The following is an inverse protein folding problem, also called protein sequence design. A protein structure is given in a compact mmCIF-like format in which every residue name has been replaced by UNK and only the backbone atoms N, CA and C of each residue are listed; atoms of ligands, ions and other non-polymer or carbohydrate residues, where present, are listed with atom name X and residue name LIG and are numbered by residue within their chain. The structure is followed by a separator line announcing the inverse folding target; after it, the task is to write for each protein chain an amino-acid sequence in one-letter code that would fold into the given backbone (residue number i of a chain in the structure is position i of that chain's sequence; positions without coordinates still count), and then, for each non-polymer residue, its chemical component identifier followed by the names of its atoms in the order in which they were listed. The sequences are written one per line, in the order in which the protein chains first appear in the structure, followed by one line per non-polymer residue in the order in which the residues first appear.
data_IF_215786260201
#
_entry.id   IF_215786260201
#
_cell.length_a   1.000
_cell.length_b   1.000
_cell.length_c   1.000
_cell.angle_alpha   90.00
_cell.angle_beta   90.00
_cell.angle_gamma   90.00
#
_symmetry.space_group_name_H-M   'P 1'
#
loop_
_entity.id
_entity.type
_entity.pdbx_description
1 polymer ?
#
# COMPACT_ATOMS: atom_id res chain seq x y z
N UNK A 1 14.52 -7.70 21.72
CA UNK A 1 15.00 -6.69 20.88
C UNK A 1 14.04 -6.92 19.93
N UNK A 2 13.62 -5.35 19.48
CA UNK A 2 12.22 -4.83 19.00
C UNK A 2 12.42 -5.77 17.70
N UNK A 3 11.69 -6.89 17.34
CA UNK A 3 11.87 -7.42 15.42
C UNK A 3 11.10 -6.16 14.77
N UNK A 4 10.75 -5.65 15.25
CA UNK A 4 9.55 -4.13 14.18
C UNK A 4 10.06 -4.24 12.46
N UNK A 5 11.06 -3.61 12.79
CA UNK A 5 11.85 -3.07 11.64
C UNK A 5 12.14 -4.13 10.70
N UNK A 6 12.70 -5.43 11.42
CA UNK A 6 13.37 -6.88 10.50
C UNK A 6 11.87 -7.17 10.08
N UNK A 7 10.84 -7.27 10.52
CA UNK A 7 9.50 -8.00 10.18
C UNK A 7 9.05 -7.13 8.51
N UNK A 8 8.96 -5.66 8.93
CA UNK A 8 8.89 -4.88 7.90
C UNK A 8 9.51 -5.19 6.92
N UNK A 9 10.75 -4.69 6.83
CA UNK A 9 11.66 -4.57 5.88
C UNK A 9 11.98 -6.73 5.38
N UNK A 10 11.94 -7.07 5.86
CA UNK A 10 12.58 -8.76 5.75
C UNK A 10 11.39 -9.46 4.72
N UNK A 11 10.11 -8.98 5.31
CA UNK A 11 8.81 -9.41 4.26
C UNK A 11 8.92 -8.71 2.77
N UNK A 12 9.04 -7.28 3.03
CA UNK A 12 8.82 -6.19 1.82
C UNK A 12 9.60 -6.93 0.29
N UNK A 13 10.34 -7.80 -0.27
CA UNK A 13 10.53 -8.67 -1.50
C UNK A 13 9.52 -9.64 -1.56
N UNK A 14 8.80 -10.24 -0.78
CA UNK A 14 7.94 -10.44 -1.19
C UNK A 14 6.10 -10.25 -1.15
N UNK A 15 6.31 -9.06 -0.08
CA UNK A 15 5.02 -7.70 -0.23
C UNK A 15 4.98 -7.42 -1.67
N UNK A 16 5.94 -7.20 -2.22
CA UNK A 16 6.47 -7.07 -4.13
C UNK A 16 6.11 -7.38 -4.60
N UNK A 17 5.91 -8.46 -4.25
CA UNK A 17 5.93 -9.84 -5.77
C UNK A 17 4.65 -10.04 -5.84
N UNK A 18 3.69 -9.64 -4.29
CA UNK A 18 2.45 -10.37 -4.33
C UNK A 18 1.02 -9.49 -4.45
N UNK A 19 2.13 -8.00 -4.72
CA UNK A 19 1.31 -6.64 -4.43
C UNK A 19 0.16 -6.36 -5.97
N UNK A 20 -0.93 -6.57 -5.14
CA UNK A 20 -1.98 -6.39 -6.12
C UNK A 20 -2.03 -5.24 -7.14
N UNK A 21 -1.42 -4.03 -6.94
CA UNK A 21 -1.30 -3.02 -7.81
C UNK A 21 -0.01 -2.65 -8.05
N UNK A 22 0.56 -1.70 -9.16
CA UNK A 22 1.84 -1.45 -9.31
C UNK A 22 1.88 -0.07 -8.25
N UNK A 23 1.14 0.22 -8.22
CA UNK A 23 0.75 1.14 -7.02
C UNK A 23 0.87 0.92 -5.50
N UNK A 24 0.66 0.35 -5.22
CA UNK A 24 1.13 -0.75 -3.57
C UNK A 24 1.94 -1.11 -3.83
N UNK A 25 3.19 -1.45 -4.80
CA UNK A 25 4.12 -1.87 -5.21
C UNK A 25 5.02 -0.59 -4.61
N UNK A 26 4.94 0.24 -5.36
CA UNK A 26 5.92 1.68 -5.28
C UNK A 26 5.67 2.11 -3.93
N UNK A 27 4.25 1.95 -3.34
CA UNK A 27 4.19 2.54 -1.60
C UNK A 27 5.38 2.11 -0.88
N UNK A 28 5.13 0.37 -1.12
CA UNK A 28 5.89 -0.93 -0.14
C UNK A 28 7.44 -0.35 -0.76
N UNK A 29 8.15 -0.35 -1.63
CA UNK A 29 9.16 0.24 -2.04
C UNK A 29 9.26 1.91 -1.20
N UNK A 30 8.93 2.38 -1.37
CA UNK A 30 8.96 4.21 -1.18
C UNK A 30 9.05 3.64 0.64
N UNK A 31 8.45 3.17 1.38
CA UNK A 31 8.65 2.70 2.69
C UNK A 31 9.72 2.07 3.32
N UNK A 32 10.01 0.93 2.73
CA UNK A 32 11.31 0.50 2.71
C UNK A 32 12.67 1.29 2.58
N UNK A 33 12.60 2.13 1.73
CA UNK A 33 13.72 2.85 1.27
C UNK A 33 13.85 4.25 1.81
N UNK A 34 12.53 4.24 2.10
CA UNK A 34 12.51 5.46 3.72
C UNK A 34 13.01 4.70 4.86
N UNK A 35 12.71 4.11 5.46
CA UNK A 35 13.14 3.13 6.36
C UNK A 35 15.11 2.56 6.50
N UNK A 36 15.35 2.31 5.17
CA UNK A 36 16.90 2.56 5.02
C UNK A 36 17.43 3.86 4.87
N UNK A 37 17.35 4.58 4.34
CA UNK A 37 17.72 5.99 4.70
C UNK A 37 17.37 6.55 5.68
N UNK A 38 17.11 6.38 6.63
CA UNK A 38 16.51 6.71 8.21
C UNK A 38 17.85 5.91 8.82
N UNK A 39 18.15 5.00 8.95
CA UNK A 39 19.47 4.21 9.32
C UNK A 39 20.72 4.85 8.87
N UNK A 40 20.29 5.56 7.77
CA UNK A 40 21.72 6.01 7.21
C UNK A 40 22.48 5.32 5.90
N UNK A 41 21.50 4.15 5.40
CA UNK A 41 21.88 3.47 4.09
C UNK A 41 21.21 4.08 3.15
N UNK A 42 21.92 5.13 2.30
CA UNK A 42 21.18 5.68 1.49
C UNK A 42 21.36 5.43 0.35
N UNK A 43 22.75 4.84 -0.13
CA UNK A 43 22.76 3.58 -1.62
C UNK A 43 21.47 2.84 -1.53
N UNK A 44 21.46 1.60 -0.67
CA UNK A 44 20.67 1.03 -0.73
C UNK A 44 18.97 1.21 -0.71
N UNK A 45 18.29 2.54 -0.01
CA UNK A 45 17.62 3.13 0.20
C UNK A 45 17.65 3.36 -1.86
N UNK A 46 18.27 3.75 -2.63
CA UNK A 46 18.31 4.38 -3.31
C UNK A 46 18.38 3.01 -4.67
N UNK A 47 18.70 2.28 -4.04
CA UNK A 47 19.16 0.90 -4.92
C UNK A 47 17.64 0.46 -4.91
N UNK A 48 16.80 0.20 -3.96
CA UNK A 48 15.02 0.27 -3.71
C UNK A 48 14.45 0.58 -4.68
N UNK A 49 14.66 2.32 -5.11
CA UNK A 49 14.04 2.89 -5.75
C UNK A 49 14.35 2.64 -6.99
N UNK A 50 15.75 2.32 -7.85
CA UNK A 50 15.78 2.82 -8.78
C UNK A 50 15.27 1.62 -9.99
N UNK A 51 14.85 0.90 -9.87
CA UNK A 51 14.29 0.04 -10.71
C UNK A 51 12.50 0.89 -11.10
N UNK A 52 12.05 1.37 -10.16
CA UNK A 52 10.44 2.51 -9.92
C UNK A 52 10.73 3.52 -10.59
N UNK A 53 12.13 4.57 -10.58
CA UNK A 53 11.98 5.28 -11.06
C UNK A 53 12.47 4.93 -13.14
N UNK A 54 13.49 4.33 -13.23
CA UNK A 54 13.59 3.95 -14.51
C UNK A 54 12.62 3.15 -15.40
N UNK A 55 12.10 2.56 -15.01
CA UNK A 55 10.50 2.29 -15.54
C UNK A 55 9.37 3.45 -15.40
N UNK A 56 9.56 4.32 -14.79
CA UNK A 56 8.63 5.62 -15.06
C UNK A 56 9.22 6.36 -15.74
N UNK A 57 10.29 7.29 -15.94
CA UNK A 57 11.59 7.84 -16.83
C UNK A 57 11.02 6.94 -17.88
N UNK A 58 11.12 5.74 -18.42
CA UNK A 58 10.71 5.04 -19.87
C UNK A 58 9.41 5.22 -20.52
N UNK A 59 8.59 5.54 -19.84
CA UNK A 59 6.97 5.51 -19.88
C UNK A 59 6.26 3.68 -19.80
N UNK A 60 7.02 2.86 -18.86
CA UNK A 60 6.80 1.72 -19.40
C UNK A 60 5.94 0.93 -18.93
N UNK A 61 5.22 1.83 -17.62
CA UNK A 61 4.03 1.48 -16.86
C UNK A 61 3.03 2.07 -16.76
N UNK A 62 2.04 1.43 -15.99
CA UNK A 62 0.90 2.44 -15.55
C UNK A 62 1.10 3.51 -14.77
N UNK A 63 1.78 3.50 -14.12
CA UNK A 63 1.94 4.79 -13.20
C UNK A 63 3.27 5.72 -13.46
N UNK A 64 2.72 7.27 -13.11
CA UNK A 64 3.63 8.46 -14.22
C UNK A 64 4.48 8.75 -13.58
N UNK A 65 5.82 9.49 -14.10
CA UNK A 65 6.92 9.75 -12.91
C UNK A 65 6.52 10.67 -12.32
N UNK A 66 5.81 11.87 -12.06
CA UNK A 66 4.96 12.71 -11.38
C UNK A 66 4.37 11.62 -10.14
N UNK A 67 3.62 10.60 -10.52
CA UNK A 67 3.30 10.21 -8.92
C UNK A 67 4.63 9.43 -8.47
N UNK A 68 5.57 8.92 -8.79
CA UNK A 68 7.07 8.35 -7.94
C UNK A 68 7.29 9.51 -7.00
N UNK A 69 7.39 10.63 -7.82
CA UNK A 69 8.39 11.95 -7.36
C UNK A 69 7.39 12.05 -6.43
N UNK A 70 5.70 12.17 -6.17
CA UNK A 70 5.22 12.77 -5.55
C UNK A 70 5.33 11.37 -4.39
N UNK A 71 5.45 10.34 -4.29
CA UNK A 71 5.34 9.13 -3.79
C UNK A 71 6.65 9.34 -3.00
N UNK A 72 7.98 9.42 -3.68
CA UNK A 72 9.00 9.66 -2.88
C UNK A 72 8.97 10.94 -1.94
N UNK A 73 8.73 12.32 -2.24
CA UNK A 73 8.29 13.30 -0.93
C UNK A 73 7.17 12.94 -0.19
N UNK A 74 6.06 12.10 -0.37
CA UNK A 74 5.29 12.07 0.78
C UNK A 74 5.78 10.99 1.43
N UNK A 75 6.81 10.27 1.38
CA UNK A 75 7.61 9.20 2.67
C UNK A 75 8.88 10.63 2.99
N UNK A 76 9.46 11.77 2.40
CA UNK A 76 10.48 12.01 3.01
C UNK A 76 11.57 11.44 2.37
N UNK A 77 11.62 10.68 1.47
CA UNK A 77 12.93 10.84 0.81
C UNK A 77 13.58 11.59 0.44
N UNK A 78 12.91 12.40 -0.06
CA UNK A 78 13.52 13.66 -1.12
C UNK A 78 13.97 14.52 -0.15
N UNK A 79 13.38 15.21 1.27
CA UNK A 79 14.22 16.03 2.37
C UNK A 79 15.44 15.11 2.86
N UNK A 80 15.36 13.52 2.90
CA UNK A 80 16.58 12.73 3.52
C UNK A 80 17.36 13.28 2.44
N UNK A 81 17.46 12.50 1.11
CA UNK A 81 18.46 12.75 0.22
C UNK A 81 18.71 14.23 -0.16
N UNK A 82 18.18 15.47 -0.24
CA UNK A 82 18.37 16.42 -0.28
C UNK A 82 19.28 16.76 0.98
N UNK A 83 18.62 16.69 2.04
CA UNK A 83 19.18 17.00 3.23
C UNK A 83 20.75 16.40 3.80
N UNK A 84 20.88 15.27 2.94
CA UNK A 84 22.12 14.50 3.00
C UNK A 84 22.79 15.00 2.08
N UNK A 85 23.17 15.87 0.60
CA UNK A 85 23.42 16.13 -0.55
C UNK A 85 23.89 14.63 -0.78
N UNK A 86 22.91 13.89 -0.85
CA UNK A 86 22.87 12.64 -1.60
C UNK A 86 22.40 12.47 -3.03
N UNK A 87 23.34 12.12 -3.77
CA UNK A 87 22.92 11.95 -5.68
C UNK A 87 22.44 10.41 -5.74
N UNK A 88 21.06 9.99 -5.43
CA UNK A 88 20.89 8.74 -6.07
C UNK A 88 21.15 8.02 -7.29
N UNK A 89 22.57 7.33 -7.16
CA UNK A 89 23.36 6.32 -8.20
C UNK A 89 22.10 5.55 -9.20
N UNK A 90 22.13 5.41 -10.31
CA UNK A 90 21.09 4.62 -11.29
C UNK A 90 19.45 5.23 -11.34
N UNK A 91 19.40 6.42 -10.73
CA UNK A 91 18.21 7.72 -11.05
C UNK A 91 18.89 8.64 -12.32
N UNK A 92 19.40 8.47 -13.33
CA UNK A 92 19.94 9.18 -14.23
C UNK A 92 18.93 10.35 -14.46
N UNK A 93 19.58 11.51 -14.28
CA UNK A 93 18.29 13.09 -13.96
C UNK A 93 17.20 12.34 -12.26
N UNK A 94 17.66 12.04 -11.68
CA UNK A 94 16.71 12.49 -10.07
C UNK A 94 16.87 13.91 -9.86
N UNK A 95 15.58 14.54 -10.24
CA UNK A 95 15.40 15.90 -9.85
C UNK A 95 13.98 15.71 -8.62
N UNK A 96 14.55 16.60 -7.92
CA UNK A 96 13.78 16.64 -6.50
C UNK A 96 12.08 17.10 -6.90
N UNK A 97 11.20 16.51 -6.22
CA UNK A 97 9.91 17.54 -6.33
C UNK A 97 10.20 18.96 -6.51
N UNK A 98 10.83 19.24 -5.45
CA UNK A 98 10.82 20.59 -4.30
C UNK A 98 11.71 21.37 -5.80
N UNK A 99 12.76 20.79 -6.29
CA UNK A 99 13.54 21.60 -7.47
C UNK A 99 12.58 21.62 -8.74
N UNK A 100 11.37 20.96 -9.36
CA UNK A 100 11.23 21.14 -10.62
C UNK A 100 9.86 22.00 -10.27
N UNK A 101 9.57 22.02 -9.06
CA UNK A 101 8.13 23.06 -8.76
C UNK A 101 9.18 24.36 -8.55
N UNK A 102 10.27 24.55 -8.04
CA UNK A 102 11.54 25.64 -7.52
C UNK A 102 10.84 26.18 -6.73
N UNK A 103 10.86 25.30 -5.45
CA UNK A 103 10.33 25.75 -4.36
C UNK A 103 11.72 26.14 -3.64
N UNK A 104 11.35 27.28 -2.76
CA UNK A 104 12.93 27.66 -1.71
C UNK A 104 12.80 26.78 -0.90
N UNK A 105 13.65 26.84 0.17
CA UNK A 105 14.06 26.01 1.30
C UNK A 105 13.10 26.58 2.83
N UNK A 106 12.39 27.85 2.59
CA UNK A 106 11.72 28.44 3.08
C UNK A 106 9.63 27.80 2.84
N UNK A 107 9.48 27.74 1.64
CA UNK A 107 8.32 26.95 0.96
C UNK A 107 8.39 25.59 1.53
N UNK A 108 9.29 24.77 1.36
CA UNK A 108 9.51 23.65 1.77
C UNK A 108 8.90 23.51 3.31
N UNK A 109 9.97 24.40 3.95
CA UNK A 109 9.24 24.28 5.04
C UNK A 109 8.46 24.71 5.82
N UNK A 110 7.35 25.71 4.87
CA UNK A 110 6.07 25.70 5.13
C UNK A 110 5.22 24.54 4.54
N UNK A 111 5.23 23.81 4.14
CA UNK A 111 4.57 22.58 3.30
C UNK A 111 4.64 21.62 4.44
N UNK A 112 6.30 21.24 5.31
CA UNK A 112 6.17 20.38 6.30
C UNK A 112 5.50 20.87 7.41
N UNK A 113 5.52 22.47 7.41
CA UNK A 113 4.67 23.03 8.81
C UNK A 113 3.15 22.48 8.63
N UNK A 114 2.41 23.02 7.48
CA UNK A 114 1.20 22.64 7.34
C UNK A 114 0.92 20.91 7.14
N UNK A 115 1.86 20.46 7.11
CA UNK A 115 1.75 18.62 7.27
C UNK A 115 1.65 18.45 9.18
N UNK A 116 2.49 19.02 9.83
CA UNK A 116 2.27 19.03 11.15
C UNK A 116 1.20 19.06 12.01
N UNK A 117 0.54 20.66 11.93
CA UNK A 117 0.04 21.66 11.98
C UNK A 117 -1.65 21.02 11.94
N UNK A 118 -2.32 20.72 10.32
CA UNK A 118 -2.98 20.29 9.93
C UNK A 118 -4.26 19.81 10.63
N UNK A 119 -4.30 19.46 11.94
CA UNK A 119 -5.52 18.94 12.20
C UNK A 119 -6.85 19.91 12.45
N UNK A 120 -6.68 21.10 12.36
CA UNK A 120 -7.54 22.34 12.37
C UNK A 120 -8.40 22.66 11.40
N UNK A 121 -8.19 22.02 9.95
CA UNK A 121 -9.34 22.32 9.03
C UNK A 121 -9.18 23.65 8.72
N UNK A 122 -8.54 24.91 9.19
CA UNK A 122 -8.47 26.17 8.88
C UNK A 122 -7.31 26.52 8.28
N UNK A 123 -7.30 26.51 6.85
CA UNK A 123 -6.06 26.96 5.58
C UNK A 123 -5.62 28.22 6.11
N UNK A 124 -5.35 28.48 7.37
CA UNK A 124 -4.53 30.29 7.35
C UNK A 124 -3.21 30.01 6.91
N UNK A 125 -2.84 30.86 6.54
CA UNK A 125 -1.95 31.78 5.91
C UNK A 125 -0.64 31.09 7.12
N UNK A 126 0.09 29.86 7.09
CA UNK A 126 0.97 30.14 8.24
C UNK A 126 2.50 31.12 7.74
N UNK A 127 2.63 32.20 9.02
CA UNK A 127 3.65 32.91 8.98
C UNK A 127 4.74 32.13 9.31
N UNK A 128 5.84 32.14 9.14
CA UNK A 128 6.73 31.36 10.27
C UNK A 128 7.36 32.20 10.87
N UNK A 129 7.02 31.66 12.09
CA UNK A 129 7.31 33.03 13.64
C UNK A 129 8.41 33.04 13.34
N UNK A 130 9.36 34.44 13.82
CA UNK A 130 10.64 34.94 13.81
C UNK A 130 11.53 34.49 14.78
N UNK A 131 12.70 34.42 14.27
CA UNK A 131 14.16 33.27 14.30
C UNK A 131 13.76 33.69 15.99
N UNK A 132 13.65 34.80 16.81
CA UNK A 132 13.78 35.02 18.18
C UNK A 132 12.64 33.83 18.90
N UNK A 133 11.60 33.83 18.35
CA UNK A 133 10.31 32.67 18.66
C UNK A 133 11.12 30.92 18.75
N UNK A 134 11.59 30.92 17.67
CA UNK A 134 11.53 29.99 17.56
C UNK A 134 12.91 29.15 18.35
N UNK A 135 13.73 30.14 18.44
CA UNK A 135 14.94 29.91 19.57
C UNK A 135 14.43 29.82 20.90
N UNK A 136 13.53 30.59 21.48
CA UNK A 136 13.20 30.87 22.46
C UNK A 136 12.44 29.73 22.89
N UNK A 137 11.35 28.92 21.81
CA UNK A 137 10.40 27.66 21.41
C UNK A 137 12.11 26.48 21.36
N UNK A 138 13.12 26.75 20.99
CA UNK A 138 13.74 25.53 21.13
C UNK A 138 14.51 25.50 22.66
N UNK A 139 14.86 26.09 23.31
CA UNK A 139 15.41 26.55 24.79
C UNK A 139 14.11 26.03 25.74
N UNK A 140 12.77 25.87 25.45
CA UNK A 140 11.77 25.55 25.91
C UNK A 140 11.68 23.45 25.86
N UNK A 141 11.64 23.14 24.24
CA UNK A 141 12.01 21.99 23.82
C UNK A 141 13.07 21.01 24.66
N UNK A 142 14.06 21.53 25.08
CA UNK A 142 15.58 21.12 25.57
C UNK A 142 14.96 20.25 26.50
N UNK A 143 13.87 20.50 27.47
CA UNK A 143 13.17 20.19 28.50
C UNK A 143 12.84 18.34 28.20
N UNK A 144 12.72 18.27 26.61
CA UNK A 144 12.31 16.94 26.44
C UNK A 144 13.26 16.30 26.56
N UNK A 145 14.25 16.49 25.87
CA UNK A 145 15.75 15.51 25.80
C UNK A 145 15.76 14.42 27.04
N UNK A 146 16.09 13.58 26.55
CA UNK A 146 15.74 12.21 27.65
C UNK A 146 14.75 11.95 28.30
N UNK A 147 13.10 12.50 28.23
CA UNK A 147 12.32 11.90 28.82
C UNK A 147 12.05 10.91 28.73
N UNK A 148 10.87 9.97 29.34
CA UNK A 148 10.84 8.90 28.74
C UNK A 148 9.36 9.26 28.38
N UNK A 149 9.31 9.29 27.20
CA UNK A 149 7.76 8.89 26.50
C UNK A 149 6.94 7.58 26.88
N UNK A 150 5.62 7.89 26.69
CA UNK A 150 4.56 6.91 26.93
C UNK A 150 5.22 5.54 25.80
N UNK A 151 5.15 4.21 25.93
CA UNK A 151 5.31 2.91 25.30
C UNK A 151 4.40 3.28 24.28
N UNK A 152 3.37 3.87 24.29
CA UNK A 152 2.33 4.24 23.28
C UNK A 152 1.71 5.65 23.27
N UNK A 153 2.68 6.22 22.89
CA UNK A 153 2.58 7.73 22.88
C UNK A 153 1.63 8.25 21.69
N UNK A 154 0.68 8.91 22.13
CA UNK A 154 -0.38 9.64 20.97
C UNK A 154 0.35 10.38 20.38
N UNK A 155 0.24 10.74 18.99
CA UNK A 155 0.55 11.70 18.15
C UNK A 155 1.44 12.82 18.63
N UNK A 156 0.90 13.80 19.62
CA UNK A 156 0.88 14.74 20.58
C UNK A 156 2.52 14.34 21.63
N UNK A 157 2.94 13.25 21.75
CA UNK A 157 3.73 13.20 22.67
C UNK A 157 4.87 13.41 22.36
N UNK A 158 5.53 12.75 21.22
CA UNK A 158 6.86 12.73 20.29
C UNK A 158 7.08 14.14 19.68
N UNK A 159 5.95 14.90 18.83
CA UNK A 159 5.83 16.19 17.85
C UNK A 159 7.04 17.33 18.70
N UNK A 160 6.65 17.28 19.91
CA UNK A 160 7.73 18.31 20.74
C UNK A 160 9.39 17.99 20.10
N UNK A 161 9.72 16.67 19.95
CA UNK A 161 10.72 16.34 20.03
C UNK A 161 11.48 16.59 18.61
N UNK A 162 10.11 16.32 17.84
CA UNK A 162 10.50 16.51 15.98
C UNK A 162 10.27 17.62 15.92
N UNK A 163 10.20 18.73 16.10
CA UNK A 163 10.15 20.28 16.62
C UNK A 163 11.50 20.62 16.70
N UNK A 164 11.43 19.81 18.15
CA UNK A 164 12.66 20.59 18.63
C UNK A 164 14.27 19.73 17.54
N UNK A 165 14.38 18.81 17.02
CA UNK A 165 15.01 18.29 16.17
C UNK A 165 15.38 19.25 15.06
N UNK A 166 13.88 19.82 14.29
CA UNK A 166 14.07 20.64 13.43
C UNK A 166 15.07 21.83 13.67
N UNK A 167 14.23 22.53 14.53
CA UNK A 167 15.09 23.85 15.04
C UNK A 167 16.11 23.64 15.28
N UNK A 168 16.46 22.64 16.50
CA UNK A 168 18.14 22.44 16.57
C UNK A 168 19.15 22.41 14.99
N UNK A 169 18.69 21.74 13.95
CA UNK A 169 19.08 21.73 12.54
C UNK A 169 19.30 22.88 11.96
N UNK A 170 17.82 23.52 12.15
CA UNK A 170 17.75 25.06 11.04
C UNK A 170 18.70 25.93 11.70
N UNK A 171 18.94 25.84 13.28
CA UNK A 171 20.27 26.77 13.92
C UNK A 171 21.64 25.90 13.90
N UNK A 172 20.88 25.04 13.93
CA UNK A 172 23.06 24.51 13.84
C UNK A 172 23.42 24.07 14.87
N UNK A 173 22.85 23.69 15.70
CA UNK A 173 22.70 23.29 17.41
C UNK A 173 22.97 21.34 17.32
N UNK A 174 23.75 20.94 16.69
CA UNK A 174 24.00 19.71 16.33
C UNK A 174 23.92 18.69 17.44
N UNK A 175 24.59 18.85 18.61
CA UNK A 175 24.37 18.21 19.79
C UNK A 175 23.16 17.93 20.52
N UNK A 176 22.44 19.35 19.97
CA UNK A 176 20.89 19.13 20.71
C UNK A 176 20.03 18.82 19.67
N UNK A 177 20.23 18.64 18.21
CA UNK A 177 19.63 17.16 17.69
C UNK A 177 19.78 16.06 17.46
N UNK A 178 20.75 15.70 18.01
CA UNK A 178 21.20 14.11 18.37
C UNK A 178 20.67 13.89 19.54
N UNK A 179 20.75 14.76 20.60
CA UNK A 179 19.74 14.71 21.62
C UNK A 179 18.15 14.43 21.53
N UNK A 180 17.67 15.20 20.61
CA UNK A 180 16.77 14.89 19.79
C UNK A 180 15.90 13.49 19.48
N UNK A 181 17.08 13.46 18.88
CA UNK A 181 16.89 12.36 17.70
C UNK A 181 17.22 11.09 18.67
N UNK A 182 17.85 11.05 19.47
CA UNK A 182 18.25 9.48 20.07
C UNK A 182 17.02 9.31 21.31
N UNK A 183 16.20 10.44 21.74
CA UNK A 183 14.92 10.36 22.49
C UNK A 183 13.99 9.61 21.15
N UNK A 184 13.81 10.16 20.38
CA UNK A 184 12.97 10.04 19.14
C UNK A 184 13.23 8.38 18.63
N UNK A 185 14.30 8.34 18.65
CA UNK A 185 15.20 6.79 18.20
C UNK A 185 14.50 5.78 19.18
N UNK A 186 15.00 5.98 20.98
CA UNK A 186 14.69 5.26 21.78
C UNK A 186 12.80 5.06 21.50
N UNK A 187 12.74 5.70 21.16
CA UNK A 187 10.92 5.20 21.27
C UNK A 187 10.52 4.51 20.20
N UNK A 188 11.26 4.94 19.00
CA UNK A 188 10.64 3.63 17.78
C UNK A 188 11.19 2.35 18.33
N UNK A 189 12.33 2.39 18.90
CA UNK A 189 12.80 0.93 19.57
C UNK A 189 12.03 0.29 20.38
N UNK A 190 11.11 0.88 21.18
CA UNK A 190 10.13 0.25 22.56
C UNK A 190 9.09 0.83 21.39
N UNK A 191 8.23 1.42 20.88
CA UNK A 191 7.09 1.51 20.22
C UNK A 191 6.82 0.04 19.11
N UNK A 192 7.44 -0.50 18.84
CA UNK A 192 7.67 -1.69 17.77
C UNK A 192 6.74 -1.26 16.65
N UNK A 193 5.50 -1.69 15.97
CA UNK A 193 4.71 -1.60 14.53
C UNK A 193 3.56 -0.06 15.15
N UNK A 194 3.66 0.24 16.31
CA UNK A 194 3.36 1.67 16.66
C UNK A 194 4.22 3.13 16.32
N UNK A 195 5.04 2.43 15.93
CA UNK A 195 6.26 3.99 15.69
C UNK A 195 5.75 4.57 14.47
N UNK A 196 4.87 3.92 13.84
CA UNK A 196 4.98 3.99 11.85
C UNK A 196 4.49 5.90 11.72
N UNK A 197 3.73 6.03 12.57
CA UNK A 197 3.78 7.59 12.25
C UNK A 197 4.79 8.45 12.87
N UNK A 198 5.12 8.18 13.92
CA UNK A 198 6.55 8.69 14.50
C UNK A 198 7.77 8.91 13.18
N UNK A 199 7.93 7.49 13.01
CA UNK A 199 8.96 7.20 11.54
C UNK A 199 8.69 7.93 10.44
N UNK A 200 7.27 8.41 10.10
CA UNK A 200 6.85 9.07 8.64
C UNK A 200 7.22 10.53 9.28
N UNK A 201 6.77 11.07 10.53
CA UNK A 201 7.45 12.37 10.54
C UNK A 201 8.87 12.36 11.00
N UNK A 202 9.25 11.82 11.09
CA UNK A 202 10.95 11.89 11.40
C UNK A 202 11.55 12.05 10.22
N UNK A 203 11.04 11.00 9.06
CA UNK A 203 11.57 11.09 7.41
C UNK A 203 11.02 12.84 7.12
N UNK A 204 10.07 13.52 7.02
CA UNK A 204 9.07 14.67 6.78
C UNK A 204 10.03 15.50 7.46
N UNK A 205 10.98 15.21 8.72
CA UNK A 205 11.96 16.43 9.22
C UNK A 205 12.36 17.41 8.22
N UNK A 206 12.60 18.92 8.11
CA UNK A 206 13.40 19.28 6.87
C UNK A 206 14.72 19.27 7.62
N UNK A 207 15.96 18.71 6.96
CA UNK A 207 16.89 18.91 6.96
C UNK A 207 17.79 17.52 7.47
N UNK A 208 16.90 16.85 8.11
CA UNK A 208 17.44 15.06 8.87
C UNK A 208 18.40 14.47 7.96
N UNK A 209 18.08 14.41 6.94
CA UNK A 209 19.61 13.89 5.96
C UNK A 209 20.83 14.01 6.46
N UNK A 210 21.40 15.55 7.18
CA UNK A 210 22.37 15.90 7.39
C UNK A 210 23.02 15.10 8.59
N UNK A 211 22.20 14.41 9.48
CA UNK A 211 22.45 13.95 10.49
C UNK A 211 22.10 12.61 9.66
N UNK A 212 21.34 11.96 9.68
CA UNK A 212 21.31 10.49 8.94
C UNK A 212 22.71 10.28 8.12
N UNK A 213 22.95 10.79 7.30
CA UNK A 213 23.77 10.53 6.59
C UNK A 213 25.36 10.25 7.43
N UNK A 214 25.50 10.92 8.33
CA UNK A 214 26.34 10.55 9.47
C UNK A 214 26.38 10.10 10.82
N UNK A 215 25.29 9.64 10.74
CA UNK A 215 25.00 9.31 12.19
C UNK A 215 23.84 7.93 11.61
N UNK A 216 24.56 6.50 12.19
CA UNK A 216 23.43 5.35 12.39
C UNK A 216 22.92 4.87 13.12
N UNK A 217 22.35 6.17 14.34
CA UNK A 217 21.69 5.80 15.99
C UNK A 217 20.64 5.15 15.79
N UNK A 218 19.89 5.48 14.39
CA UNK A 218 18.68 4.06 14.27
C UNK A 218 19.17 3.25 14.05
N UNK A 219 20.44 2.68 13.28
CA UNK A 219 20.74 1.35 13.36
C UNK A 219 21.57 0.93 14.31
N UNK A 220 21.99 1.59 15.18
CA UNK A 220 22.69 0.85 16.49
C UNK A 220 21.00 0.76 17.57
N UNK A 221 20.48 1.34 17.61
CA UNK A 221 18.80 0.88 18.58
C UNK A 221 18.35 -0.02 18.06
N UNK A 222 17.94 0.01 16.57
CA UNK A 222 17.46 -1.39 16.51
C UNK A 222 18.35 -2.50 16.16
N UNK A 223 19.57 -2.26 15.80
CA UNK A 223 20.80 -3.04 15.81
C UNK A 223 20.62 -3.94 13.96
N UNK A 224 19.91 -2.84 13.39
CA UNK A 224 19.99 -3.24 11.45
C UNK A 224 21.41 -2.44 11.09
N UNK A 225 22.05 -3.69 10.58
CA UNK A 225 23.12 -3.50 10.21
C UNK A 225 23.06 -3.30 8.83
N UNK A 226 24.42 -3.07 8.25
CA UNK A 226 24.63 -2.49 6.60
C UNK A 226 24.35 -3.99 6.10
N UNK A 227 25.34 -4.82 6.23
CA UNK A 227 25.09 -6.31 5.28
C UNK A 227 23.68 -6.27 5.04
N UNK A 228 22.93 -6.39 6.10
CA UNK A 228 21.21 -7.32 6.22
C UNK A 228 20.56 -5.85 5.47
N UNK A 229 20.77 -4.64 5.25
CA UNK A 229 20.68 -3.16 4.30
C UNK A 229 20.36 -3.85 2.85
N UNK A 230 22.17 -4.08 2.68
CA UNK A 230 22.28 -4.28 1.00
C UNK A 230 21.62 -5.86 0.69
N UNK A 231 21.46 -7.14 1.47
CA UNK A 231 20.76 -8.02 1.12
C UNK A 231 19.10 -7.65 0.77
N UNK A 232 18.58 -6.84 1.72
CA UNK A 232 17.35 -6.63 1.25
C UNK A 232 17.03 -5.72 0.46
N UNK A 233 17.84 -4.95 0.16
CA UNK A 233 17.63 -3.45 -0.98
C UNK A 233 18.04 -4.62 -2.13
N UNK A 234 19.02 -5.48 -2.12
CA UNK A 234 19.30 -6.01 -3.29
C UNK A 234 18.04 -6.90 -3.87
N UNK A 235 17.45 -7.69 -2.57
CA UNK A 235 16.13 -8.87 -3.07
C UNK A 235 14.55 -8.39 -3.30
N UNK A 236 14.25 -6.63 -2.63
CA UNK A 236 13.41 -5.80 -3.01
C UNK A 236 13.68 -5.42 -4.45
N UNK A 237 15.00 -5.12 -5.11
CA UNK A 237 15.36 -4.77 -6.51
C UNK A 237 14.72 -5.85 -7.31
N UNK A 238 15.41 -6.83 -6.91
CA UNK A 238 14.73 -7.95 -7.69
C UNK A 238 13.55 -8.62 -7.72
N UNK A 239 12.78 -8.31 -6.91
CA UNK A 239 11.55 -8.22 -6.67
C UNK A 239 10.77 -7.48 -7.66
N UNK A 240 10.82 -5.96 -7.83
CA UNK A 240 10.55 -5.16 -8.49
C UNK A 240 10.68 -5.51 -10.03
N UNK A 241 12.51 -5.66 -10.51
CA UNK A 241 12.58 -6.03 -11.89
C UNK A 241 11.56 -7.30 -11.97
N UNK A 242 11.18 -8.23 -11.39
CA UNK A 242 10.45 -9.29 -11.81
C UNK A 242 8.95 -9.31 -11.83
N UNK A 243 8.44 -8.40 -10.51
CA UNK A 243 7.17 -7.71 -10.46
C UNK A 243 6.94 -6.51 -11.83
N UNK A 244 7.73 -5.77 -12.51
CA UNK A 244 7.77 -5.82 -13.73
C UNK A 244 7.29 -6.07 -14.97
N UNK A 245 8.67 -7.16 -15.01
CA UNK A 245 8.65 -8.13 -16.28
C UNK A 245 7.43 -8.80 -16.24
N UNK A 246 7.74 -9.63 -15.29
CA UNK A 246 6.29 -10.35 -15.14
C UNK A 246 5.03 -10.60 -14.76
N UNK A 247 4.46 -9.50 -13.91
CA UNK A 247 3.27 -8.91 -13.31
C UNK A 247 3.52 -9.70 -11.81
N UNK A 248 2.19 -9.77 -11.07
CA UNK A 248 2.16 -10.35 -9.92
C UNK A 248 2.32 -11.61 -9.82
N UNK A 249 3.17 -11.74 -8.92
CA UNK A 249 3.70 -13.35 -8.93
C UNK A 249 2.35 -14.14 -8.36
N UNK A 250 2.29 -15.52 -9.13
CA UNK A 250 1.14 -16.03 -9.06
C UNK A 250 1.28 -17.58 -8.36
N UNK A 251 1.68 -17.61 -7.23
CA UNK A 251 2.03 -19.12 -6.98
C UNK A 251 1.34 -20.29 -6.72
N UNK A 252 -0.13 -20.11 -6.61
CA UNK A 252 -1.16 -20.81 -7.13
C UNK A 252 -1.62 -20.93 -8.52
N UNK A 253 -0.96 -20.21 -9.23
CA UNK A 253 -1.46 -20.64 -10.89
C UNK A 253 -1.04 -22.02 -11.54
N UNK A 254 -0.32 -23.06 -10.76
CA UNK A 254 -0.42 -24.16 -11.50
C UNK A 254 -1.18 -24.97 -10.81
N UNK A 255 -1.80 -24.91 -9.66
CA UNK A 255 -2.99 -25.72 -9.39
C UNK A 255 -3.60 -25.80 -10.38
N UNK A 256 -4.39 -27.06 -10.14
CA UNK A 256 -6.03 -27.50 -10.62
C UNK A 256 -6.95 -26.38 -10.06
N UNK A 257 -8.35 -26.45 -10.56
CA UNK A 257 -9.39 -25.91 -9.75
C UNK A 257 -9.41 -26.50 -8.50
N UNK A 258 -9.49 -27.99 -8.91
CA UNK A 258 -9.82 -28.83 -7.60
C UNK A 258 -8.59 -28.86 -6.47
N UNK A 259 -7.38 -28.96 -6.91
CA UNK A 259 -6.64 -28.24 -5.89
C UNK A 259 -6.25 -27.09 -5.41
N UNK A 260 -6.76 -25.88 -5.74
CA UNK A 260 -6.66 -24.86 -4.84
C UNK A 260 -8.08 -24.74 -4.14
N UNK A 261 -9.33 -25.21 -4.62
CA UNK A 261 -10.20 -24.90 -3.93
C UNK A 261 -10.09 -25.99 -2.24
N UNK A 262 -9.46 -27.03 -2.85
CA UNK A 262 -9.20 -28.37 -1.35
C UNK A 262 -8.40 -27.61 -0.77
N UNK A 263 -7.43 -26.91 -1.03
CA UNK A 263 -6.51 -26.13 -0.03
C UNK A 263 -7.02 -24.77 0.53
N UNK A 264 -8.15 -24.20 -0.04
CA UNK A 264 -8.88 -23.37 0.22
C UNK A 264 -9.87 -24.08 1.58
N UNK A 265 -10.17 -24.73 1.30
CA UNK A 265 -11.16 -25.71 2.27
C UNK A 265 -10.41 -26.45 3.60
N UNK A 266 -9.43 -26.42 3.30
CA UNK A 266 -8.23 -26.95 4.60
C UNK A 266 -8.12 -25.98 5.47
N UNK A 267 -7.26 -24.99 5.32
CA UNK A 267 -7.22 -24.01 5.55
C UNK A 267 -8.37 -23.01 6.02
N UNK A 268 -9.59 -23.04 5.34
CA UNK A 268 -10.76 -22.03 6.09
C UNK A 268 -11.11 -23.11 7.41
N UNK A 269 -11.09 -24.71 6.87
CA UNK A 269 -11.71 -25.35 8.11
C UNK A 269 -10.32 -25.45 8.96
N UNK A 270 -9.36 -25.18 9.23
CA UNK A 270 -8.30 -25.34 10.19
C UNK A 270 -8.46 -24.04 11.38
N UNK A 271 -8.88 -22.78 10.17
CA UNK A 271 -8.67 -21.23 11.03
C UNK A 271 -10.23 -21.07 11.38
N UNK A 272 -10.99 -22.20 11.71
CA UNK A 272 -12.40 -22.14 12.30
C UNK A 272 -12.51 -23.27 13.08
N UNK A 273 -11.68 -24.19 13.82
CA UNK A 273 -11.78 -24.79 14.79
C UNK A 273 -12.91 -24.64 15.72
N UNK A 274 -14.23 -24.07 15.63
CA UNK A 274 -14.84 -23.88 17.33
C UNK A 274 -16.72 -23.77 16.56
N UNK A 275 -17.36 -24.74 16.47
CA UNK A 275 -18.65 -25.38 16.73
C UNK A 275 -19.53 -24.53 15.45
N UNK A 276 -18.93 -24.02 14.77
CA UNK A 276 -20.14 -23.85 13.45
C UNK A 276 -20.19 -25.03 12.41
N UNK A 277 -21.38 -25.68 12.33
CA UNK A 277 -21.98 -25.98 11.15
C UNK A 277 -21.77 -25.00 10.27
N UNK A 278 -20.61 -25.16 8.66
CA UNK A 278 -20.73 -24.62 7.90
C UNK A 278 -21.77 -24.51 7.15
N UNK A 279 -22.49 -23.07 6.60
CA UNK A 279 -23.67 -22.44 6.17
C UNK A 279 -23.50 -23.26 4.98
N UNK A 280 -24.05 -24.20 5.05
CA UNK A 280 -24.20 -25.32 3.25
C UNK A 280 -23.01 -25.87 3.37
N UNK A 281 -23.16 -26.85 2.21
CA UNK A 281 -21.39 -27.60 2.12
C UNK A 281 -20.64 -26.82 1.35
N UNK A 282 -18.90 -27.34 1.74
CA UNK A 282 -18.28 -25.70 1.26
C UNK A 282 -17.99 -26.22 -0.17
N UNK A 283 -18.39 -27.67 -0.50
CA UNK A 283 -18.38 -27.87 -2.17
C UNK A 283 -20.04 -28.02 -2.67
N UNK A 284 -20.20 -27.31 -3.34
CA UNK A 284 -21.27 -28.08 -3.74
C UNK A 284 -21.31 -28.61 -5.28
N UNK A 285 -22.18 -29.45 -5.54
CA UNK A 285 -22.46 -30.49 -7.17
C UNK A 285 -21.86 -29.38 -8.25
N UNK A 286 -20.90 -29.93 -9.14
CA UNK A 286 -20.44 -28.94 -10.21
C UNK A 286 -21.98 -28.99 -11.27
N UNK A 287 -21.82 -27.89 -11.90
CA UNK A 287 -22.71 -27.18 -12.44
C UNK A 287 -22.21 -27.61 -14.07
N UNK A 288 -23.81 -28.16 -14.35
CA UNK A 288 -23.70 -28.56 -15.84
C UNK A 288 -23.55 -27.37 -17.18
N UNK A 289 -23.13 -27.88 -18.15
CA UNK A 289 -22.40 -27.12 -19.40
C UNK A 289 -23.86 -26.31 -19.67
N UNK A 290 -25.02 -26.77 -19.59
CA UNK A 290 -26.51 -26.89 -20.29
C UNK A 290 -26.64 -25.32 -19.17
N UNK A 291 -26.66 -25.69 -17.83
CA UNK A 291 -26.74 -25.01 -16.86
C UNK A 291 -26.17 -23.64 -17.15
N UNK A 292 -24.85 -23.79 -17.00
CA UNK A 292 -24.23 -22.52 -17.77
C UNK A 292 -24.92 -21.60 -18.88
N UNK A 293 -24.57 -22.60 -20.01
CA UNK A 293 -25.41 -21.73 -21.27
C UNK A 293 -26.31 -20.87 -21.18
N UNK A 294 -27.69 -21.70 -20.03
CA UNK A 294 -29.00 -21.57 -20.09
C UNK A 294 -28.83 -20.17 -19.11
N UNK A 295 -27.77 -19.92 -18.22
CA UNK A 295 -27.77 -18.65 -17.66
C UNK A 295 -26.76 -17.48 -18.26
N UNK A 296 -26.08 -17.81 -19.14
CA UNK A 296 -25.29 -16.72 -19.99
C UNK A 296 -26.54 -16.21 -20.83
N UNK A 297 -27.33 -16.88 -21.30
CA UNK A 297 -28.67 -16.73 -22.13
C UNK A 297 -29.27 -15.83 -21.63
N UNK A 298 -30.06 -15.86 -20.22
CA UNK A 298 -30.37 -15.44 -19.32
C UNK A 298 -29.86 -14.16 -19.21
N UNK A 299 -28.70 -14.50 -18.54
CA UNK A 299 -28.16 -12.38 -17.84
C UNK A 299 -27.40 -12.18 -19.41
N UNK A 300 -27.67 -12.39 -21.11
CA UNK A 300 -27.27 -12.10 -22.10
C UNK A 300 -26.10 -11.39 -22.24
N UNK A 301 -25.13 -12.50 -21.51
CA UNK A 301 -24.09 -12.30 -21.55
C UNK A 301 -22.98 -13.62 -21.42
N UNK A 302 -21.71 -13.53 -22.23
CA UNK A 302 -20.97 -15.10 -22.05
C UNK A 302 -20.09 -14.79 -20.47
N UNK A 303 -20.22 -16.00 -19.74
CA UNK A 303 -19.32 -15.52 -18.67
C UNK A 303 -17.97 -15.80 -18.69
N UNK A 304 -16.72 -15.40 -17.63
CA UNK A 304 -15.34 -15.51 -18.19
C UNK A 304 -14.92 -16.93 -17.89
N UNK A 305 -14.44 -17.74 -18.60
CA UNK A 305 -13.95 -19.21 -19.16
C UNK A 305 -13.38 -19.38 -17.20
N UNK A 306 -12.59 -18.68 -17.34
CA UNK A 306 -12.13 -18.98 -15.70
C UNK A 306 -12.94 -18.90 -14.53
N UNK A 307 -14.02 -18.55 -14.30
CA UNK A 307 -15.14 -18.80 -13.79
C UNK A 307 -15.95 -19.99 -14.41
N UNK A 308 -16.33 -20.35 -15.32
CA UNK A 308 -16.79 -21.55 -16.25
C UNK A 308 -16.48 -23.01 -15.46
N UNK A 309 -14.75 -22.75 -15.47
CA UNK A 309 -14.33 -23.82 -14.83
C UNK A 309 -14.14 -23.88 -13.71
N UNK A 310 -14.25 -23.08 -13.00
CA UNK A 310 -14.53 -22.99 -11.35
C UNK A 310 -15.69 -23.65 -11.00
N UNK A 311 -16.98 -23.36 -12.02
CA UNK A 311 -18.49 -24.13 -12.01
C UNK A 311 -18.82 -25.26 -11.87
N UNK A 312 -17.22 -26.33 -12.89
CA UNK A 312 -17.56 -27.42 -13.65
C UNK A 312 -16.71 -27.97 -12.14
N UNK A 313 -15.93 -27.14 -11.16
CA UNK A 313 -15.48 -27.95 -10.17
C UNK A 313 -16.19 -27.98 -8.97
N UNK A 314 -16.89 -26.78 -8.77
CA UNK A 314 -18.02 -26.50 -7.87
C UNK A 314 -18.86 -25.83 -8.47
N UNK A 315 -20.28 -25.80 -8.38
CA UNK A 315 -21.20 -24.64 -8.45
C UNK A 315 -21.35 -23.71 -7.59
N UNK A 316 -20.85 -22.77 -7.22
CA UNK A 316 -20.65 -22.17 -5.64
C UNK A 316 -19.55 -22.59 -4.44
N UNK A 317 -19.41 -21.68 -3.64
CA UNK A 317 -18.93 -22.24 -2.51
C UNK A 317 -19.06 -21.57 -1.57
N UNK A 318 -18.77 -22.45 -0.73
CA UNK A 318 -19.67 -22.26 1.10
C UNK A 318 -18.53 -21.72 1.76
N UNK A 319 -18.89 -20.73 2.83
CA UNK A 319 -17.64 -20.90 3.70
C UNK A 319 -17.90 -20.89 5.10
N UNK A 320 -16.45 -21.61 5.70
CA UNK A 320 -16.80 -21.46 7.36
C UNK A 320 -16.95 -20.11 8.47
N UNK A 321 -16.65 -18.90 7.75
CA UNK A 321 -17.12 -18.20 8.34
C UNK A 321 -17.34 -16.79 7.42
N UNK A 322 -19.07 -16.68 7.62
CA UNK A 322 -19.76 -15.66 6.46
C UNK A 322 -19.00 -14.17 7.18
N UNK A 323 -18.37 -14.11 8.15
CA UNK A 323 -18.04 -12.27 8.53
C UNK A 323 -17.05 -12.26 7.62
N UNK A 324 -15.98 -12.97 7.62
CA UNK A 324 -14.63 -12.37 6.90
C UNK A 324 -14.82 -13.04 5.42
N UNK A 325 -15.64 -14.15 4.98
CA UNK A 325 -15.42 -14.56 3.68
C UNK A 325 -16.96 -14.79 2.90
N UNK A 326 -17.52 -14.66 1.75
CA UNK A 326 -18.61 -14.73 1.64
C UNK A 326 -18.84 -15.89 0.63
N UNK A 327 -19.60 -16.47 0.96
CA UNK A 327 -20.24 -17.55 0.39
C UNK A 327 -19.85 -17.05 -0.98
N UNK A 328 -19.58 -17.52 -2.07
CA UNK A 328 -20.23 -18.12 -3.33
C UNK A 328 -21.31 -18.15 -4.18
N UNK A 329 -22.49 -17.91 -4.51
CA UNK A 329 -23.38 -17.90 -5.09
C UNK A 329 -23.42 -19.33 -6.60
N UNK A 330 -24.54 -20.17 -6.75
CA UNK A 330 -24.50 -21.08 -7.55
C UNK A 330 -24.80 -20.21 -9.24
N UNK A 331 -24.73 -20.97 -10.39
CA UNK A 331 -24.54 -20.62 -11.58
C UNK A 331 -26.19 -20.06 -12.00
N UNK A 332 -26.79 -20.51 -10.82
CA UNK A 332 -28.20 -20.15 -10.84
C UNK A 332 -29.15 -19.21 -10.33
N UNK A 333 -28.24 -18.62 -9.02
CA UNK A 333 -28.23 -17.97 -8.16
C UNK A 333 -27.40 -16.38 -8.21
N UNK A 334 -26.72 -16.40 -9.25
CA UNK A 334 -25.71 -14.69 -9.87
C UNK A 334 -26.90 -14.22 -10.80
N UNK A 335 -27.01 -12.96 -10.58
CA UNK A 335 -27.97 -11.78 -10.67
C UNK A 335 -26.97 -10.06 -11.19
N UNK A 336 -27.84 -9.63 -12.33
CA UNK A 336 -27.07 -8.21 -12.23
C UNK A 336 -28.03 -7.47 -11.31
N UNK A 337 -26.75 -7.16 -10.39
CA UNK A 337 -27.10 -6.00 -9.21
C UNK A 337 -26.54 -4.54 -9.59
N UNK A 338 -27.98 -3.55 -9.88
CA UNK A 338 -28.08 -2.11 -10.29
C UNK A 338 -28.04 -1.19 -9.30
N UNK A 339 -27.82 -1.72 -7.86
CA UNK A 339 -27.92 -0.63 -7.11
C UNK A 339 -26.82 0.41 -6.63
N UNK A 340 -25.73 -0.14 -7.53
CA UNK A 340 -23.93 0.45 -7.14
C UNK A 340 -23.88 1.53 -8.50
N UNK A 341 -25.29 1.84 -9.01
CA UNK A 341 -24.91 3.39 -9.85
C UNK A 341 -24.64 4.48 -9.37
N UNK A 342 -24.14 5.26 -8.25
CA UNK A 342 -23.76 6.53 -8.32
C UNK A 342 -21.58 6.09 -8.47
N UNK A 343 -20.88 4.84 -8.19
CA UNK A 343 -19.98 4.26 -8.34
C UNK A 343 -19.49 4.25 -9.50
N UNK A 344 -17.80 4.79 -9.88
CA UNK A 344 -17.25 4.70 -10.83
C UNK A 344 -16.27 3.89 -11.13
N UNK A 345 -16.73 3.05 -12.43
CA UNK A 345 -15.45 2.04 -13.07
C UNK A 345 -14.28 1.81 -12.71
N UNK A 346 -13.70 2.02 -12.29
CA UNK A 346 -12.36 2.13 -11.14
C UNK A 346 -11.85 0.28 -12.12
N UNK A 347 -11.10 0.55 -13.41
CA UNK A 347 -10.36 -0.80 -13.39
C UNK A 347 -9.02 -0.89 -13.40
N UNK A 348 -8.59 0.37 -13.26
CA UNK A 348 -7.40 0.52 -12.25
C UNK A 348 -7.38 1.34 -11.11
N UNK A 349 -6.19 1.56 -10.34
CA UNK A 349 -6.41 2.67 -9.48
C UNK A 349 -5.79 4.36 -10.08
N UNK A 350 -6.54 5.34 -10.26
CA UNK A 350 -6.38 6.10 -10.52
C UNK A 350 -5.77 7.41 -9.37
N UNK A 351 -4.73 8.20 -9.58
CA UNK A 351 -4.06 8.99 -8.50
C UNK A 351 -5.33 10.39 -8.95
N UNK A 352 -5.81 10.82 -9.45
CA UNK A 352 -6.28 11.93 -9.72
C UNK A 352 -8.06 12.01 -9.53
N UNK A 353 -8.64 13.01 -9.28
CA UNK A 353 -10.33 12.71 -8.99
C UNK A 353 -10.55 13.37 -10.24
N UNK A 354 -9.96 14.05 -10.95
CA UNK A 354 -10.53 14.54 -12.45
C UNK A 354 -10.53 13.50 -13.59
N UNK A 355 -9.42 12.71 -13.09
CA UNK A 355 -10.00 11.14 -14.20
C UNK A 355 -10.69 9.91 -13.51
N UNK A 356 -11.18 9.82 -12.34
CA UNK A 356 -11.79 9.10 -12.13
C UNK A 356 -13.30 10.08 -12.21
N UNK A 357 -13.44 11.36 -12.14
CA UNK A 357 -14.70 11.96 -12.51
C UNK A 357 -14.69 11.79 -13.90
N UNK A 358 -14.44 11.31 -15.28
CA UNK A 358 -14.23 11.16 -16.39
C UNK A 358 -15.04 9.63 -16.85
N UNK A 359 -14.84 8.88 -15.82
CA UNK A 359 -14.96 7.30 -15.49
C UNK A 359 -16.22 7.22 -15.87
N UNK A 360 -17.04 6.23 -16.50
CA UNK A 360 -18.28 5.71 -16.66
C UNK A 360 -18.98 5.48 -15.01
N UNK A 361 -20.16 5.79 -14.90
CA UNK A 361 -20.40 4.84 -13.63
C UNK A 361 -21.18 3.68 -13.74
N UNK A 362 -21.08 3.08 -12.81
CA UNK A 362 -21.46 1.41 -12.74
C UNK A 362 -22.64 1.53 -12.85
N UNK A 363 -23.31 0.73 -14.41
CA UNK A 363 -24.60 0.58 -14.22
C UNK A 363 -25.10 -0.85 -14.06
N UNK A 364 -24.20 -1.56 -13.84
CA UNK A 364 -24.51 -3.24 -13.39
C UNK A 364 -23.34 -3.89 -13.00
N UNK A 365 -23.34 -4.63 -12.01
CA UNK A 365 -22.54 -5.63 -11.63
C UNK A 365 -22.74 -6.75 -11.58
N UNK A 366 -22.04 -8.06 -12.09
CA UNK A 366 -22.60 -9.57 -11.57
C UNK A 366 -22.37 -9.71 -10.57
N UNK A 367 -23.22 -10.20 -9.44
CA UNK A 367 -22.87 -9.96 -7.95
C UNK A 367 -22.82 -11.68 -8.18
N UNK A 368 -21.48 -12.27 -7.77
CA UNK A 368 -21.11 -13.93 -7.50
C UNK A 368 -20.75 -14.51 -5.90
N UNK A 369 -20.99 -13.16 -5.29
CA UNK A 369 -21.11 -13.58 -3.82
C UNK A 369 -22.31 -13.39 -3.24
N UNK A 370 -22.67 -14.24 -2.09
CA UNK A 370 -23.90 -14.31 -1.40
C UNK A 370 -23.78 -13.40 0.04
N UNK A 371 -24.99 -12.13 -0.46
CA UNK A 371 -24.60 -11.41 0.04
C UNK A 371 -25.79 -10.97 1.87
N UNK A 372 -26.68 -12.03 1.51
CA UNK A 372 -27.42 -12.03 2.75
C UNK A 372 -26.51 -12.49 4.20
N UNK A 373 -26.84 -10.96 4.78
CA UNK A 373 -25.78 -10.77 6.29
C UNK A 373 -25.68 -9.65 6.26
N UNK A 374 -25.06 -9.84 7.41
CA UNK A 374 -24.02 -7.74 7.76
C UNK A 374 -22.40 -8.40 7.64
N UNK A 375 -22.69 -9.11 6.14
CA UNK A 375 -21.35 -9.07 5.45
C UNK A 375 -20.72 -7.33 4.77
N UNK A 376 -19.56 -7.23 5.07
CA UNK A 376 -18.87 -6.17 4.44
C UNK A 376 -18.50 -6.17 3.26
N UNK A 377 -17.94 -7.06 2.78
CA UNK A 377 -17.28 -7.82 1.38
C UNK A 377 -18.10 -8.62 0.50
N UNK A 378 -18.49 -7.35 -0.46
CA UNK A 378 -19.09 -8.18 -1.92
C UNK A 378 -18.06 -8.70 -2.91
N UNK A 379 -18.72 -9.57 -3.55
CA UNK A 379 -17.34 -9.99 -4.62
C UNK A 379 -17.93 -10.30 -6.08
N UNK A 380 -17.59 -9.48 -6.84
CA UNK A 380 -18.81 -8.90 -8.27
C UNK A 380 -17.04 -9.38 -9.44
N UNK A 381 -18.07 -9.47 -10.76
CA UNK A 381 -17.66 -9.37 -12.12
C UNK A 381 -18.09 -8.35 -12.96
N UNK A 382 -17.08 -7.35 -13.54
CA UNK A 382 -17.58 -6.60 -14.01
C UNK A 382 -17.33 -6.48 -15.34
N UNK A 383 -18.35 -6.36 -16.47
CA UNK A 383 -18.13 -6.77 -17.77
C UNK A 383 -17.32 -6.46 -19.04
N UNK A 384 -16.66 -6.83 -19.74
CA UNK A 384 -15.71 -6.42 -20.66
C UNK A 384 -15.89 -5.18 -21.34
N UNK A 385 -17.31 -5.01 -21.74
CA UNK A 385 -17.71 -3.84 -22.33
C UNK A 385 -17.98 -2.57 -21.75
N UNK A 386 -17.47 -2.54 -20.31
CA UNK A 386 -17.66 -1.36 -19.20
C UNK A 386 -16.47 -1.28 -19.20
N UNK A 387 -15.37 -2.06 -19.24
CA UNK A 387 -14.26 -1.60 -18.83
C UNK A 387 -13.38 -1.33 -20.17
N UNK A 388 -13.85 -1.46 -21.64
CA UNK A 388 -13.76 -0.83 -22.45
C UNK A 388 -13.92 0.72 -23.00
N UNK A 389 -15.58 0.69 -22.19
CA UNK A 389 -16.23 2.41 -21.86
C UNK A 389 -15.23 2.82 -21.41
N UNK A 390 -14.81 2.61 -19.72
CA UNK A 390 -13.66 2.78 -18.91
C UNK A 390 -12.58 3.50 -19.81
N UNK A 391 -12.05 2.19 -20.05
CA UNK A 391 -10.66 2.65 -20.95
C UNK A 391 -10.86 3.65 -21.81
N UNK A 392 -11.65 3.74 -22.80
CA UNK A 392 -11.97 4.87 -23.67
C UNK A 392 -11.77 6.44 -23.19
N UNK A 393 -12.80 6.53 -22.03
CA UNK A 393 -12.80 7.47 -21.21
C UNK A 393 -11.95 8.64 -20.80
N UNK A 394 -10.55 7.53 -20.32
CA UNK A 394 -9.20 8.24 -20.43
C UNK A 394 -8.50 7.91 -20.89
N UNK A 395 -8.77 7.68 -22.83
CA UNK A 395 -7.96 7.91 -23.99
C UNK A 395 -6.76 6.28 -24.41
N UNK A 396 -7.18 5.74 -23.09
CA UNK A 396 -6.16 4.25 -23.38
C UNK A 396 -7.39 2.84 -24.06
N UNK A 397 -6.17 2.01 -25.06
CA UNK A 397 -6.83 0.92 -26.41
C UNK A 397 -6.64 -0.03 -25.09
N UNK A 398 -6.86 -0.96 -26.08
CA UNK A 398 -6.83 -2.50 -25.34
C UNK A 398 -7.59 -3.30 -25.29
N UNK A 399 -7.53 -4.78 -25.13
CA UNK A 399 -8.17 -6.04 -25.17
C UNK A 399 -9.39 -5.38 -23.30
N UNK A 400 -10.59 -5.86 -23.61
CA UNK A 400 -11.14 -5.69 -22.07
C UNK A 400 -11.51 -7.18 -21.94
N UNK A 401 -11.25 -7.54 -20.88
CA UNK A 401 -12.01 -8.50 -20.33
C UNK A 401 -12.53 -8.69 -18.88
N UNK A 402 -13.12 -9.46 -18.13
CA UNK A 402 -14.34 -9.37 -17.24
C UNK A 402 -13.08 -9.42 -16.30
N UNK A 403 -13.85 -8.16 -14.87
CA UNK A 403 -12.83 -7.77 -13.98
C UNK A 403 -13.19 -8.29 -12.79
N UNK A 404 -12.58 -9.20 -12.09
CA UNK A 404 -13.13 -9.37 -10.41
C UNK A 404 -12.87 -8.25 -10.11
N UNK A 405 -13.51 -7.78 -8.92
CA UNK A 405 -13.56 -6.84 -7.83
C UNK A 405 -14.26 -7.16 -6.42
N UNK A 406 -13.57 -6.12 -4.87
CA UNK A 406 -14.14 -6.43 -4.24
C UNK A 406 -14.43 -5.02 -3.52
N UNK A 407 -15.70 -5.20 -3.16
CA UNK A 407 -16.42 -3.49 -2.54
C UNK A 407 -16.48 -4.24 -1.25
N UNK A 408 -16.40 -2.87 -0.16
CA UNK A 408 -16.86 -2.88 1.33
C UNK A 408 -17.82 -1.49 1.22
N UNK A 409 -18.64 -1.46 2.11
CA UNK A 409 -19.71 -0.11 2.11
C UNK A 409 -18.77 0.34 3.21
N UNK A 410 -18.37 0.10 3.90
CA UNK A 410 -17.06 1.36 5.11
C UNK A 410 -16.01 2.02 3.88
N UNK A 411 -15.45 1.37 3.28
CA UNK A 411 -14.72 1.78 1.78
C UNK A 411 -15.11 1.73 0.93
N UNK A 412 -16.08 2.60 -0.20
CA UNK A 412 -16.45 2.48 -0.93
C UNK A 412 -15.87 2.54 -2.36
N UNK A 413 -14.50 1.89 -2.58
CA UNK A 413 -13.34 2.03 -3.89
C UNK A 413 -13.63 0.37 -3.89
N UNK A 414 -13.86 0.17 -5.14
CA UNK A 414 -13.54 -1.06 -5.91
C UNK A 414 -11.85 -1.39 -5.94
N UNK A 415 -11.70 -2.54 -4.84
CA UNK A 415 -10.55 -2.92 -5.15
C UNK A 415 -10.34 -3.77 -6.46
N UNK A 416 -9.89 -3.63 -7.22
CA UNK A 416 -9.79 -4.37 -8.40
C UNK A 416 -8.56 -5.85 -7.68
N UNK A 417 -9.35 -7.03 -8.43
CA UNK A 417 -8.73 -8.57 -8.08
C UNK A 417 -8.18 -9.06 -9.37
N UNK A 418 -8.09 -8.29 -10.39
CA UNK A 418 -7.69 -9.70 -11.40
C UNK A 418 -8.95 -10.39 -12.36
N UNK A 419 -9.11 -11.07 -13.03
CA UNK A 419 -9.58 -12.30 -13.20
C UNK A 419 -10.22 -13.47 -12.00
N UNK A 420 -11.63 -13.82 -12.16
CA UNK A 420 -12.06 -14.56 -11.05
C UNK A 420 -11.05 -15.87 -10.58
N UNK A 421 -10.42 -16.25 -11.67
CA UNK A 421 -8.99 -17.12 -10.96
C UNK A 421 -8.29 -16.58 -9.68
N UNK A 422 -7.62 -15.20 -10.01
CA UNK A 422 -6.60 -14.37 -9.64
C UNK A 422 -7.79 -14.28 -7.96
N UNK A 423 -8.69 -14.17 -7.79
CA UNK A 423 -9.66 -13.77 -6.71
C UNK A 423 -9.49 -14.92 -5.70
N UNK A 424 -9.59 -15.82 -6.70
CA UNK A 424 -9.78 -17.46 -5.77
C UNK A 424 -8.10 -17.83 -5.18
N UNK A 425 -7.22 -17.59 -6.16
CA UNK A 425 -5.32 -17.80 -5.33
C UNK A 425 -5.01 -16.55 -4.56
N UNK A 426 -5.30 -15.48 -4.54
CA UNK A 426 -5.52 -14.28 -3.51
C UNK A 426 -6.25 -14.64 -2.13
N UNK A 427 -7.50 -15.52 -1.96
CA UNK A 427 -8.16 -15.85 -1.21
C UNK A 427 -6.96 -17.09 -0.29
N UNK A 428 -6.62 -17.91 -0.72
CA UNK A 428 -5.98 -18.98 -0.42
C UNK A 428 -4.41 -18.56 -0.15
N UNK A 429 -3.89 -17.06 -0.52
CA UNK A 429 -2.49 -16.39 -0.43
C UNK A 429 -3.06 -15.57 1.15
N UNK A 430 -4.33 -15.26 1.29
CA UNK A 430 -4.77 -14.60 2.56
C UNK A 430 -4.69 -15.70 3.73
N UNK A 431 -5.17 -16.52 3.62
CA UNK A 431 -4.92 -17.78 4.60
C UNK A 431 -3.75 -18.41 4.55
N UNK A 432 -3.46 -18.38 4.11
CA UNK A 432 -1.49 -19.00 4.04
C UNK A 432 -0.65 -18.09 5.16
N UNK A 433 -1.44 -16.50 4.76
CA UNK A 433 -0.74 -15.34 5.78
C UNK A 433 -0.58 -15.32 6.99
N UNK A 434 -2.75 -15.74 7.41
CA UNK A 434 -2.76 -15.60 8.69
C UNK A 434 -2.61 -16.88 9.62
N UNK A 435 -2.11 -17.73 8.64
CA UNK A 435 -1.40 -19.45 9.55
C UNK A 435 0.11 -18.87 9.77
N UNK A 436 0.82 -18.01 9.13
CA UNK A 436 2.18 -17.51 9.65
C UNK A 436 2.54 -16.19 10.61
N UNK A 437 1.27 -15.93 10.91
CA UNK A 437 0.95 -14.76 12.09
C UNK A 437 0.49 -15.22 13.10
#
# INVERSE_FOLDING_TARGET
MSNYFSLRIVGAPKRILYAHSEHNVVEIAGIVARDMALHGYLDESAMVMAPIWNSAAQGRREFSLDFVRTTISNFGLDLIWRGAKFVPLGLDSWESRFDVYRYTDELVEVEQRIHFCSDSGETRILYLPPPKAEIDALERLKAYIGQELSSIPDAQEYRPCILGLELSLKYGRIQQANGFLSTVVAQIASAGPLATPLIRDLALTPRIGSIVRNNSLLGHATGFVRSKARAIAFEAAQALDSRFRWGEARPYANLSWAALLSEIEALESKAWDEEHEPDLPFFRPPASSEQIMRVEQNLGVTLPQDYKEFLTVSNGLGSFNRSDVSPLLSVDEIFWDTRYNGLRVEYRRFESNSVVSRLPFLRRVLQVADTDGDQYLDWWLIEPALIQEAKRSVGEDGPAEWLGVTYAVWDPQLTHRGSFRMMMERRLAGLVKDEQT
#
